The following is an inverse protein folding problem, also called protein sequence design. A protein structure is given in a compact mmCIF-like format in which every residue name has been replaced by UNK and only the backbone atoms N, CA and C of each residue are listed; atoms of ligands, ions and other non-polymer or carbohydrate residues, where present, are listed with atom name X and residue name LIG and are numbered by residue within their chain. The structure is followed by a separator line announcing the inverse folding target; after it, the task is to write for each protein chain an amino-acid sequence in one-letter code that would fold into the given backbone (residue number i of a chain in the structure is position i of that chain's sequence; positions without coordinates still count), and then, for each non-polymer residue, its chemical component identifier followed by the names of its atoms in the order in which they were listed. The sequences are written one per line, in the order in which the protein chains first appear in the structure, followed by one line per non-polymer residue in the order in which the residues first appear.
data_IF_088587681853
#
_entry.id   IF_088587681853
#
_cell.length_a   1.000
_cell.length_b   1.000
_cell.length_c   1.000
_cell.angle_alpha   90.00
_cell.angle_beta   90.00
_cell.angle_gamma   90.00
#
_symmetry.space_group_name_H-M   'P 1'
#
loop_
_entity.id
_entity.type
_entity.pdbx_description
1 polymer ?
#
# COMPACT_ATOMS: atom_id res chain seq x y z
N UNK A 1 2.55 3.46 -7.18
CA UNK A 1 1.55 4.15 -8.28
C UNK A 1 0.57 4.62 -7.46
N UNK A 2 0.16 6.04 -7.15
CA UNK A 2 -1.21 6.15 -6.38
C UNK A 2 -2.05 7.43 -7.18
N UNK A 3 -3.37 6.72 -7.57
CA UNK A 3 -4.16 7.82 -8.23
C UNK A 3 -4.86 8.19 -7.21
N UNK A 4 -4.77 9.64 -7.47
CA UNK A 4 -4.93 10.35 -6.06
C UNK A 4 -6.64 10.76 -6.70
N UNK A 5 -7.33 10.27 -7.47
CA UNK A 5 -9.07 10.51 -8.04
C UNK A 5 -9.35 11.91 -8.14
N UNK A 6 -7.96 12.77 -8.85
CA UNK A 6 -8.82 14.34 -8.84
C UNK A 6 -8.12 14.87 -9.99
N UNK A 7 -8.29 15.39 -11.21
CA UNK A 7 -7.41 16.30 -12.44
C UNK A 7 -6.38 16.90 -11.97
N UNK A 8 -6.17 17.79 -11.06
CA UNK A 8 -5.35 18.66 -10.66
C UNK A 8 -4.02 17.80 -9.87
N UNK A 9 -3.10 17.87 -9.66
CA UNK A 9 -2.36 17.71 -8.67
C UNK A 9 -1.44 18.81 -7.27
N UNK A 10 -1.76 18.14 -6.13
CA UNK A 10 -2.28 19.52 -5.15
C UNK A 10 -0.56 20.07 -5.78
N UNK A 11 -0.62 21.40 -5.32
CA UNK A 11 -0.24 22.00 -5.31
C UNK A 11 0.18 22.78 -4.02
N UNK A 12 -0.08 22.50 -2.84
CA UNK A 12 0.00 22.88 -1.69
C UNK A 12 0.02 21.76 -0.98
N UNK A 13 1.29 21.72 0.50
CA UNK A 13 1.23 21.02 1.52
C UNK A 13 -0.02 19.96 1.66
N UNK A 14 -0.82 20.67 2.69
CA UNK A 14 -2.31 20.55 3.15
C UNK A 14 -3.12 19.67 2.16
N UNK A 15 -3.08 20.38 0.93
CA UNK A 15 -3.96 19.52 -0.26
C UNK A 15 -3.26 18.19 -0.64
N UNK A 16 -1.98 18.43 -0.70
CA UNK A 16 -1.35 16.69 -1.16
C UNK A 16 -1.09 15.74 -0.16
N UNK A 17 -1.39 15.93 1.51
CA UNK A 17 -1.60 15.20 2.66
C UNK A 17 -3.13 14.96 2.57
N UNK A 18 -4.16 15.76 2.48
CA UNK A 18 -5.51 15.35 1.98
C UNK A 18 -6.09 14.78 1.17
N UNK A 19 -4.88 14.90 -0.25
CA UNK A 19 -5.27 13.82 -1.51
C UNK A 19 -4.68 12.68 -1.04
N UNK A 20 -3.63 12.35 -0.69
CA UNK A 20 -3.44 11.10 -0.16
C UNK A 20 -3.82 10.45 0.77
N UNK A 21 -4.29 11.03 1.78
CA UNK A 21 -5.39 10.52 2.96
C UNK A 21 -6.58 9.68 2.01
N UNK A 22 -7.11 10.82 1.13
CA UNK A 22 -8.38 10.53 0.44
C UNK A 22 -8.12 9.37 -0.19
N UNK A 23 -7.29 9.29 -1.16
CA UNK A 23 -6.90 8.37 -2.19
C UNK A 23 -6.10 6.79 -1.18
N UNK A 24 -5.87 6.65 -0.33
CA UNK A 24 -5.79 5.88 0.72
C UNK A 24 -6.66 4.96 1.03
N UNK A 25 -8.08 5.98 1.40
CA UNK A 25 -9.43 5.60 1.88
C UNK A 25 -10.00 4.35 0.59
N UNK A 26 -9.52 4.59 -0.44
CA UNK A 26 -10.15 4.02 -1.07
C UNK A 26 -9.58 2.70 -1.82
N UNK A 27 -8.41 2.16 -0.95
CA UNK A 27 -7.75 1.21 -1.12
C UNK A 27 -7.89 -0.25 0.18
N UNK A 28 -8.13 1.17 1.39
CA UNK A 28 -8.56 0.61 2.49
C UNK A 28 -9.36 0.53 3.47
N UNK A 29 -10.02 -0.18 4.36
CA UNK A 29 -11.25 0.57 5.17
C UNK A 29 -10.14 1.36 6.45
N UNK A 30 -10.23 2.05 7.11
CA UNK A 30 -9.93 2.42 7.84
C UNK A 30 -10.39 3.42 8.60
N UNK A 31 -10.87 3.43 9.84
CA UNK A 31 -11.31 5.07 10.06
C UNK A 31 -10.30 6.07 11.09
N UNK A 32 -10.48 7.63 10.02
CA UNK A 32 -9.80 8.47 10.80
C UNK A 32 -8.47 8.72 9.71
N UNK A 33 -7.93 9.87 9.90
CA UNK A 33 -6.64 9.84 8.88
C UNK A 33 -5.44 8.91 9.38
N UNK A 34 -4.99 8.34 7.75
CA UNK A 34 -4.37 7.61 7.23
C UNK A 34 -2.42 8.27 7.45
N UNK A 35 -2.73 9.53 6.78
CA UNK A 35 -1.43 10.14 6.66
C UNK A 35 -1.09 11.15 6.94
N UNK A 36 0.23 11.63 7.53
CA UNK A 36 0.48 12.93 8.04
C UNK A 36 1.65 12.98 7.83
N UNK A 37 2.02 14.49 7.35
CA UNK A 37 2.76 15.07 5.87
C UNK A 37 3.29 16.18 6.76
N UNK A 38 4.79 16.25 6.96
CA UNK A 38 5.93 17.18 7.49
C UNK A 38 6.61 18.06 6.24
N UNK A 39 6.00 19.18 5.61
CA UNK A 39 7.28 20.04 5.21
C UNK A 39 7.62 21.46 5.57
N UNK A 40 8.36 22.02 5.75
CA UNK A 40 8.85 23.24 6.28
C UNK A 40 8.85 24.34 4.58
N UNK A 41 8.87 23.72 3.71
CA UNK A 41 9.47 24.25 2.27
C UNK A 41 9.07 23.57 0.87
N UNK A 42 7.95 23.55 0.28
CA UNK A 42 7.45 22.92 -0.58
C UNK A 42 8.07 23.55 -1.71
N UNK A 43 9.13 22.67 -2.69
CA UNK A 43 8.24 20.65 -2.97
C UNK A 43 9.05 20.03 -2.19
N UNK A 44 10.09 20.50 -1.28
CA UNK A 44 10.65 19.51 -0.44
C UNK A 44 9.47 18.67 1.05
N UNK A 45 9.67 17.78 1.04
CA UNK A 45 8.71 16.74 2.61
C UNK A 45 9.86 16.07 2.98
N UNK A 46 9.59 17.03 4.20
CA UNK A 46 10.40 16.43 4.99
C UNK A 46 10.59 15.06 5.74
N UNK A 47 8.98 14.51 5.91
CA UNK A 47 8.38 13.53 6.45
C UNK A 47 7.34 12.93 5.88
N UNK A 48 6.91 11.66 5.20
CA UNK A 48 5.25 11.19 5.26
C UNK A 48 5.21 10.40 5.89
N UNK A 49 4.42 10.34 6.70
CA UNK A 49 4.04 8.79 7.73
C UNK A 49 2.91 8.57 7.59
N UNK A 50 2.47 7.23 7.12
CA UNK A 50 1.24 6.34 6.42
C UNK A 50 1.16 5.63 7.61
N UNK A 51 -0.30 5.75 8.68
CA UNK A 51 -0.32 4.77 9.72
C UNK A 51 -1.80 3.51 8.99
N UNK A 52 -1.90 2.40 9.32
CA UNK A 52 -2.57 1.46 8.78
C UNK A 52 -3.01 0.81 9.85
N UNK A 53 -2.81 1.14 11.43
CA UNK A 53 -3.10 0.30 12.40
C UNK A 53 -4.22 0.41 12.36
N UNK A 54 -5.00 -0.94 12.75
CA UNK A 54 -6.37 -1.81 12.26
C UNK A 54 -7.42 -1.54 11.18
N UNK A 55 -6.29 -1.07 9.80
CA UNK A 55 -6.64 -1.29 8.85
C UNK A 55 -7.51 -2.64 8.36
N UNK A 56 -7.99 -2.51 7.11
CA UNK A 56 -9.10 -3.71 6.54
C UNK A 56 -8.86 -3.83 4.88
N UNK A 57 -8.33 -4.41 4.50
CA UNK A 57 -8.32 -5.18 3.11
C UNK A 57 -8.86 -6.03 2.32
N UNK A 58 -10.51 -6.46 2.94
CA UNK A 58 -11.36 -7.28 2.51
C UNK A 58 -12.25 -7.46 1.76
N UNK A 59 -11.76 -5.95 0.75
CA UNK A 59 -12.61 -5.82 -0.69
C UNK A 59 -11.07 -6.09 -1.64
N UNK A 60 -12.09 -6.36 -3.14
CA UNK A 60 -10.90 -6.19 -4.24
C UNK A 60 -10.79 -4.95 -4.20
N UNK A 61 -9.19 -4.91 -4.56
CA UNK A 61 -8.63 -3.62 -4.68
C UNK A 61 -8.80 -2.81 -5.59
N UNK A 62 -9.38 -1.32 -6.19
CA UNK A 62 -8.94 -1.02 -7.41
C UNK A 62 -8.06 -1.09 -8.18
N UNK A 63 -7.86 -1.45 -9.27
CA UNK A 63 -6.43 -1.69 -10.26
C UNK A 63 -5.39 -0.63 -9.80
N UNK A 64 -4.60 -1.35 -9.65
CA UNK A 64 -3.26 0.19 -9.80
C UNK A 64 -3.46 0.70 -11.07
N UNK A 65 -2.91 2.45 -11.32
CA UNK A 65 -3.11 2.94 -12.00
C UNK A 65 -2.09 3.02 -13.12
N UNK A 66 -2.61 2.95 -14.16
CA UNK A 66 -1.59 3.19 -15.44
C UNK A 66 -1.49 4.40 -16.07
N UNK A 67 -0.07 5.06 -16.01
CA UNK A 67 0.21 6.69 -15.81
C UNK A 67 0.39 6.34 -17.60
N UNK A 68 -0.42 7.14 -18.23
CA UNK A 68 0.03 7.41 -19.70
C UNK A 68 0.98 8.72 -20.35
N UNK A 69 1.46 8.36 -21.21
CA UNK A 69 2.62 9.56 -21.37
C UNK A 69 3.90 9.33 -20.46
N UNK A 70 5.02 10.13 -20.24
CA UNK A 70 6.01 11.06 -19.54
C UNK A 70 5.32 11.62 -18.25
N UNK A 71 5.97 11.05 -17.25
CA UNK A 71 5.79 11.59 -15.82
C UNK A 71 6.57 12.52 -15.08
N UNK A 72 6.34 13.82 -14.56
CA UNK A 72 7.06 14.71 -14.85
C UNK A 72 7.37 15.10 -13.07
N UNK A 73 8.62 15.43 -12.64
CA UNK A 73 9.00 15.86 -11.32
C UNK A 73 7.86 16.28 -10.17
N UNK A 74 7.57 15.80 -9.27
CA UNK A 74 6.50 16.57 -8.48
C UNK A 74 6.55 16.55 -7.00
N UNK A 75 7.51 16.08 -5.90
CA UNK A 75 8.40 16.53 -5.05
C UNK A 75 9.13 15.70 -4.42
N UNK A 76 9.96 15.81 -3.42
CA UNK A 76 11.03 15.22 -2.96
C UNK A 76 10.91 14.95 -1.40
N UNK A 77 10.35 13.31 -0.86
CA UNK A 77 10.87 13.20 0.68
C UNK A 77 11.70 12.67 1.18
N UNK A 78 12.04 13.02 2.11
CA UNK A 78 13.52 12.86 2.74
C UNK A 78 13.00 11.29 3.52
N UNK A 79 12.19 11.36 4.62
CA UNK A 79 11.58 9.92 4.58
C UNK A 79 10.51 9.65 4.59
N UNK A 80 9.70 8.65 4.06
CA UNK A 80 8.74 7.39 3.99
C UNK A 80 8.16 6.78 5.06
N UNK A 81 7.33 6.91 5.80
CA UNK A 81 7.13 5.72 6.81
C UNK A 81 5.83 4.95 6.95
N UNK A 82 5.88 4.07 6.75
CA UNK A 82 4.07 2.76 6.28
C UNK A 82 4.51 2.19 7.60
N UNK A 83 3.73 1.97 8.50
CA UNK A 83 3.34 1.21 9.63
C UNK A 83 2.25 0.68 9.62
N UNK A 84 1.78 -0.25 9.88
CA UNK A 84 0.44 -1.04 10.61
C UNK A 84 0.61 -2.48 11.25
N UNK A 85 -0.10 -2.29 12.69
CA UNK A 85 -0.31 -3.53 13.56
C UNK A 85 -2.12 -3.98 13.26
N UNK A 86 -1.83 -4.78 13.43
CA UNK A 86 -3.49 -5.97 13.19
C UNK A 86 -4.31 -5.50 12.25
N UNK A 87 -3.74 -5.31 10.84
CA UNK A 87 -3.95 -5.26 9.43
C UNK A 87 -4.56 -6.39 9.43
N UNK A 88 -6.23 -6.46 9.04
CA UNK A 88 -6.92 -7.53 8.29
C UNK A 88 -6.50 -7.37 7.03
N UNK A 89 -6.19 -8.51 5.91
CA UNK A 89 -6.01 -8.60 4.73
C UNK A 89 -7.04 -9.80 4.24
N UNK A 90 -7.73 -9.89 3.68
CA UNK A 90 -8.92 -11.04 3.85
C UNK A 90 -9.32 -11.44 5.18
N UNK A 91 -9.30 -11.47 6.06
CA UNK A 91 -9.33 -12.13 6.87
C UNK A 91 -7.76 -12.69 8.18
N UNK A 92 -6.79 -12.81 7.30
CA UNK A 92 -5.82 -12.70 7.99
C UNK A 92 -4.96 -11.52 8.49
N UNK A 93 -4.64 -11.71 9.84
CA UNK A 93 -3.87 -10.59 10.73
C UNK A 93 -2.74 -10.09 10.17
N UNK A 94 -1.73 -9.13 9.94
CA UNK A 94 -0.36 -8.78 9.26
C UNK A 94 -0.34 -7.59 9.91
N UNK A 95 1.43 -7.53 10.45
CA UNK A 95 1.83 -6.67 10.82
C UNK A 95 2.87 -6.18 9.45
N UNK A 96 2.92 -4.54 9.34
CA UNK A 96 3.45 -4.26 8.56
C UNK A 96 4.10 -2.78 8.92
N UNK A 97 5.70 -3.23 8.74
CA UNK A 97 6.75 -1.58 8.64
C UNK A 97 7.63 -1.15 7.71
N UNK A 98 7.49 -0.27 6.97
CA UNK A 98 8.76 0.17 5.91
C UNK A 98 8.96 1.57 5.89
N UNK A 99 9.87 1.59 6.19
CA UNK A 99 10.74 3.03 5.68
C UNK A 99 11.74 3.17 4.75
N UNK A 100 11.70 4.16 4.09
CA UNK A 100 12.39 4.16 2.83
C UNK A 100 12.82 6.30 3.10
N UNK A 101 14.18 6.27 2.36
CA UNK A 101 14.55 7.31 2.48
C UNK A 101 15.03 8.26 1.33
N UNK A 102 14.89 9.83 1.25
CA UNK A 102 15.25 10.37 0.19
C UNK A 102 14.48 9.89 -1.13
N UNK A 103 12.92 9.88 -1.10
CA UNK A 103 12.17 9.20 -1.99
C UNK A 103 11.81 10.33 -2.93
N UNK A 104 12.29 10.27 -4.10
CA UNK A 104 11.72 11.34 -5.27
C UNK A 104 10.36 10.29 -5.84
N UNK A 105 9.26 11.94 -5.99
CA UNK A 105 7.71 11.41 -6.68
C UNK A 105 7.65 12.19 -7.65
N UNK A 106 7.24 11.68 -8.69
CA UNK A 106 6.72 12.28 -9.69
C UNK A 106 5.41 12.26 -9.78
N UNK A 107 4.57 13.43 -10.79
CA UNK A 107 2.83 13.31 -11.02
C UNK A 107 3.06 12.53 -12.59
N UNK A 108 2.14 12.01 -12.61
CA UNK A 108 1.27 11.61 -14.28
C UNK A 108 -0.32 11.84 -14.44
N UNK A 109 -0.58 11.32 -15.10
CA UNK A 109 -1.79 11.14 -15.24
C UNK A 109 -2.40 9.90 -15.69
N UNK A 110 -3.93 8.89 -15.65
CA UNK A 110 -4.27 8.08 -16.23
C UNK A 110 -4.65 8.45 -17.34
N UNK A 111 -5.25 7.45 -17.93
CA UNK A 111 -6.49 7.04 -19.08
C UNK A 111 -7.42 7.82 -18.61
N UNK A 112 -7.87 8.40 -17.90
CA UNK A 112 -8.97 9.63 -17.47
C UNK A 112 -8.79 10.97 -17.02
N UNK A 113 -6.89 10.82 -17.14
CA UNK A 113 -6.25 12.37 -16.81
C UNK A 113 -6.74 12.30 -15.10
N UNK A 114 -7.04 11.17 -14.67
CA UNK A 114 -7.39 11.72 -13.00
C UNK A 114 -4.85 11.67 -13.05
N UNK A 115 -4.85 12.55 -11.90
CA UNK A 115 -3.25 12.73 -11.49
C UNK A 115 -2.95 11.69 -10.83
N UNK A 116 -1.91 10.76 -10.92
CA UNK A 116 -0.80 9.88 -10.19
C UNK A 116 0.26 10.22 -9.84
N UNK A 117 0.06 9.95 -8.34
CA UNK A 117 1.48 9.92 -8.16
C UNK A 117 2.01 8.75 -8.28
N UNK A 118 3.62 8.89 -8.87
CA UNK A 118 4.46 7.48 -8.64
C UNK A 118 5.62 7.60 -8.38
N UNK A 119 6.15 7.17 -7.02
CA UNK A 119 7.49 6.85 -6.49
C UNK A 119 8.73 6.52 -7.32
N UNK A 120 9.29 7.23 -7.80
CA UNK A 120 9.78 7.04 -9.13
C UNK A 120 11.61 6.32 -8.62
N UNK A 121 12.80 6.97 -7.52
CA UNK A 121 13.12 6.56 -7.02
C UNK A 121 13.15 6.43 -5.27
N UNK A 122 14.20 5.75 -4.59
CA UNK A 122 14.33 5.90 -3.17
C UNK A 122 15.66 5.54 -3.30
N UNK A 123 16.52 6.14 -2.17
CA UNK A 123 18.30 5.73 -1.98
C UNK A 123 18.08 4.68 -1.45
N UNK A 124 17.13 3.81 -0.06
CA UNK A 124 17.73 3.08 0.90
C UNK A 124 15.85 2.77 1.10
N UNK A 125 15.61 1.75 1.44
CA UNK A 125 14.52 1.10 1.84
C UNK A 125 14.70 -0.12 2.79
N UNK A 126 13.30 -0.14 3.81
CA UNK A 126 13.15 -1.70 4.63
C UNK A 126 11.74 -1.84 4.55
N UNK A 127 11.38 -3.16 3.94
CA UNK A 127 10.12 -3.57 4.42
C UNK A 127 10.26 -4.80 5.39
N UNK A 128 9.35 -4.72 6.58
CA UNK A 128 8.78 -5.97 7.45
C UNK A 128 7.84 -5.94 7.30
N UNK A 129 7.04 -7.86 6.94
CA UNK A 129 6.38 -7.79 6.92
C UNK A 129 5.99 -8.92 7.61
N UNK A 130 5.11 -9.28 8.49
CA UNK A 130 4.88 -10.36 9.36
C UNK A 130 3.37 -10.55 9.63
N UNK A 131 3.08 -12.63 9.64
CA UNK A 131 1.76 -12.95 9.78
C UNK A 131 1.60 -14.21 10.24
N UNK A 132 1.81 -15.12 11.21
CA UNK A 132 1.24 -15.98 12.02
C UNK A 132 0.81 -17.22 10.96
N UNK A 133 1.67 -18.05 10.53
CA UNK A 133 1.59 -19.14 10.09
C UNK A 133 0.51 -19.46 9.77
N UNK A 134 0.05 -20.02 11.07
CA UNK A 134 -1.24 -20.97 11.38
C UNK A 134 -2.88 -20.18 10.51
N UNK A 135 -2.40 -18.47 10.69
CA UNK A 135 -3.35 -17.83 10.00
C UNK A 135 -3.22 -17.56 8.85
N UNK A 136 -2.43 -17.86 8.22
CA UNK A 136 -2.21 -18.04 6.60
C UNK A 136 -2.57 -19.54 6.11
N UNK A 137 -2.27 -20.35 6.80
CA UNK A 137 -2.52 -21.94 6.74
C UNK A 137 -3.90 -21.73 6.61
N UNK A 138 -5.23 -21.50 7.90
CA UNK A 138 -7.02 -21.50 7.79
C UNK A 138 -6.73 -20.43 6.98
N UNK A 139 -6.95 -19.61 6.12
CA UNK A 139 -6.86 -18.67 5.31
C UNK A 139 -6.96 -19.23 3.90
N UNK A 140 -5.56 -19.96 3.61
CA UNK A 140 -5.52 -20.72 2.18
C UNK A 140 -6.82 -21.79 2.29
N UNK A 141 -7.18 -22.89 3.70
CA UNK A 141 -7.86 -23.40 3.78
C UNK A 141 -9.40 -23.12 3.30
N UNK A 142 -9.58 -21.94 3.93
CA UNK A 142 -10.73 -21.09 3.77
C UNK A 142 -11.19 -21.19 2.30
N UNK A 143 -10.51 -20.51 1.56
CA UNK A 143 -10.87 -19.76 -0.03
C UNK A 143 -10.67 -21.17 -0.80
N UNK A 144 -9.56 -22.21 -0.23
CA UNK A 144 -9.42 -23.36 -1.33
C UNK A 144 -10.64 -24.20 -1.07
N UNK A 145 -11.10 -24.48 0.13
CA UNK A 145 -12.16 -25.21 0.72
C UNK A 145 -13.49 -24.40 0.01
N UNK A 146 -13.71 -23.40 0.15
CA UNK A 146 -15.07 -22.87 -0.71
C UNK A 146 -15.10 -23.72 -2.33
N UNK A 147 -13.87 -23.09 -2.76
CA UNK A 147 -13.70 -23.76 -3.99
C UNK A 147 -14.21 -25.40 -4.39
N UNK A 148 -12.78 -25.97 -3.54
CA UNK A 148 -13.07 -27.16 -3.39
C UNK A 148 -14.23 -28.08 -3.74
N UNK A 149 -15.26 -27.76 -2.34
CA UNK A 149 -16.65 -28.00 -1.93
C UNK A 149 -17.60 -28.18 -3.15
N UNK A 150 -17.33 -27.28 -4.38
CA UNK A 150 -18.04 -26.69 -5.46
C UNK A 150 -17.63 -28.55 -6.35
N UNK A 151 -16.67 -29.05 -6.18
CA UNK A 151 -16.40 -30.30 -6.53
C UNK A 151 -16.62 -31.85 -5.75
N UNK A 152 -17.58 -31.78 -4.79
CA UNK A 152 -17.21 -32.53 -3.23
C UNK A 152 -16.11 -32.96 -2.93
N UNK A 153 -15.19 -31.91 -3.11
CA UNK A 153 -13.74 -32.51 -2.71
C UNK A 153 -14.33 -31.65 -0.87
N UNK A 154 -13.41 -32.33 0.36
CA UNK A 154 -13.13 -31.48 1.44
C UNK A 154 -11.88 -31.55 1.59
N UNK A 155 -11.34 -30.20 2.26
CA UNK A 155 -9.95 -29.89 2.51
C UNK A 155 -9.91 -29.37 4.00
N UNK A 156 -8.62 -31.15 4.78
CA UNK A 156 -8.80 -31.45 5.71
C UNK A 156 -7.67 -30.51 6.25
N UNK A 157 -6.20 -30.23 5.67
CA UNK A 157 -5.51 -29.50 5.82
C UNK A 157 -4.62 -28.97 4.77
N UNK A 158 -4.09 -27.79 5.15
CA UNK A 158 -3.31 -27.04 4.77
C UNK A 158 -2.14 -27.44 5.88
N UNK A 159 -0.51 -27.23 4.70
CA UNK A 159 0.46 -26.71 5.42
C UNK A 159 1.31 -25.95 4.39
N UNK A 160 1.97 -24.88 5.17
CA UNK A 160 2.52 -23.57 4.44
C UNK A 160 3.97 -24.11 4.80
N UNK A 161 4.63 -23.93 3.51
CA UNK A 161 6.36 -23.94 4.17
C UNK A 161 7.06 -22.80 2.88
N UNK A 162 7.24 -21.76 2.78
CA UNK A 162 8.41 -20.48 2.56
C UNK A 162 9.59 -20.64 2.57
N UNK A 163 10.10 -20.64 1.78
CA UNK A 163 11.54 -20.20 1.20
C UNK A 163 12.07 -19.03 0.42
N UNK A 164 12.70 -18.12 1.13
CA UNK A 164 13.08 -17.13 0.25
C UNK A 164 13.90 -17.32 -1.11
N UNK A 165 13.89 -16.87 -2.41
CA UNK A 165 14.31 -17.61 -3.28
C UNK A 165 15.71 -16.03 -3.87
N UNK A 166 15.37 -15.36 -3.20
CA UNK A 166 16.23 -13.82 -3.25
C UNK A 166 16.12 -12.96 -1.95
N UNK A 167 16.87 -11.67 -2.33
CA UNK A 167 17.02 -11.27 -1.14
C UNK A 167 15.85 -10.09 -1.54
N UNK A 168 14.98 -10.21 -2.61
CA UNK A 168 13.71 -9.62 -2.88
C UNK A 168 12.87 -10.08 -2.55
N UNK A 169 12.80 -11.35 -2.16
CA UNK A 169 11.82 -12.24 -1.81
C UNK A 169 11.00 -12.36 -0.01
N UNK A 170 9.87 -12.44 0.30
CA UNK A 170 9.31 -12.75 1.27
C UNK A 170 9.22 -14.03 1.25
N UNK A 171 9.83 -14.69 2.98
CA UNK A 171 9.46 -16.13 3.23
C UNK A 171 8.63 -16.20 4.79
#
# INVERSE_FOLDING_TARGET
MIPLGRKDFPSPKDDLAQALDAALHRFVQKSGRIVDLRSRVFPLVDEIRINLDGAKFDSPTPPLAKVEGETKPAFEAALVTVSGRHISVYGVAIDLRMETRDVVFHKGADAKGDAVLVAQRAREGQLVLSAAQIDLEEAIRRIAGERARLYGIDLERVRLAMRARSRRSLA
#
